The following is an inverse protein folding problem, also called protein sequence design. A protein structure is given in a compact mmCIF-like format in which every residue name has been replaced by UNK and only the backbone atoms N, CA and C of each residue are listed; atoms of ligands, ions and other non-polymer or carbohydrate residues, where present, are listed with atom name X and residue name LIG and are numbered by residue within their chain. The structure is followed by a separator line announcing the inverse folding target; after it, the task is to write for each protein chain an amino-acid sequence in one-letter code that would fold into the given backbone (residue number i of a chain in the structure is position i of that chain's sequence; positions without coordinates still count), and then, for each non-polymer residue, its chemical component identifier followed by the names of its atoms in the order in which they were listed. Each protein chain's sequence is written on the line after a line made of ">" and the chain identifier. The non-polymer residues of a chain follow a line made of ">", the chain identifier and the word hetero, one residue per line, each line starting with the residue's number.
data_IF_304798529459
#
_entry.id   IF_304798529459
#
_cell.length_a   1.000
_cell.length_b   1.000
_cell.length_c   1.000
_cell.angle_alpha   90.00
_cell.angle_beta   90.00
_cell.angle_gamma   90.00
#
_symmetry.space_group_name_H-M   'P 1'
#
loop_
_entity.id
_entity.type
_entity.pdbx_description
1 polymer ?
#
# COMPACT_ATOMS: atom_id res chain seq x y z
N UNK A 1 -12.34 -2.92 12.43
CA UNK A 1 -12.50 -4.46 11.82
C UNK A 1 -11.62 -3.38 10.89
N UNK A 2 -11.81 -2.44 9.79
CA UNK A 2 -10.76 -2.07 8.66
C UNK A 2 -10.07 -1.00 9.21
N UNK A 3 -9.01 -0.79 10.60
CA UNK A 3 -8.50 -0.32 11.23
C UNK A 3 -7.15 -1.01 11.79
N UNK A 4 -5.99 -0.33 12.01
CA UNK A 4 -4.97 -0.74 11.89
C UNK A 4 -5.02 -1.34 13.58
N UNK A 5 -4.37 -1.31 14.27
CA UNK A 5 -4.21 -1.43 16.24
C UNK A 5 -3.32 -0.27 16.17
N UNK A 6 -3.53 0.46 17.16
CA UNK A 6 -2.57 1.72 17.57
C UNK A 6 -2.33 1.67 18.93
N UNK A 7 -0.74 1.97 18.58
CA UNK A 7 0.07 1.64 20.07
C UNK A 7 0.24 3.08 20.60
N UNK A 8 -0.75 2.97 21.89
CA UNK A 8 -1.28 3.78 23.00
C UNK A 8 0.35 3.60 23.76
N UNK A 9 1.09 2.75 24.15
CA UNK A 9 2.36 2.79 25.03
C UNK A 9 3.35 2.17 24.15
N UNK A 10 4.33 2.56 24.38
CA UNK A 10 5.96 2.32 23.46
C UNK A 10 6.95 3.52 23.82
N UNK A 11 7.95 3.63 23.27
CA UNK A 11 9.13 4.79 22.69
C UNK A 11 9.23 5.18 21.90
N UNK A 12 9.37 6.30 21.32
CA UNK A 12 9.42 6.75 20.17
C UNK A 12 11.15 6.97 20.02
N UNK A 13 12.03 6.74 20.79
CA UNK A 13 13.34 6.40 20.05
C UNK A 13 13.28 5.06 19.47
N UNK A 14 14.23 5.31 18.09
CA UNK A 14 14.12 3.90 17.61
C UNK A 14 15.34 2.93 17.80
N UNK A 15 15.77 3.77 18.80
CA UNK A 15 17.53 3.06 19.23
C UNK A 15 16.76 1.96 20.48
N UNK A 16 15.84 1.91 20.56
CA UNK A 16 15.03 1.11 21.48
C UNK A 16 15.02 -0.43 21.17
N UNK A 17 14.89 -0.38 19.78
CA UNK A 17 14.63 -1.80 18.72
C UNK A 17 16.07 -2.33 18.54
N UNK A 18 16.02 -3.66 19.46
CA UNK A 18 17.51 -3.90 19.45
C UNK A 18 17.89 -4.65 17.97
N UNK A 19 19.29 -4.53 17.97
CA UNK A 19 19.44 -5.43 16.83
C UNK A 19 19.00 -7.36 16.00
N UNK A 20 18.86 -7.68 15.22
CA UNK A 20 18.68 -9.06 15.29
C UNK A 20 17.67 -8.81 13.87
N UNK A 21 16.77 -10.17 13.70
CA UNK A 21 15.89 -10.88 12.78
C UNK A 21 14.28 -11.31 13.62
N UNK A 22 13.28 -10.14 13.40
CA UNK A 22 12.16 -10.38 14.05
C UNK A 22 11.20 -11.04 12.41
N UNK A 23 10.60 -11.83 13.06
CA UNK A 23 9.29 -12.16 12.69
C UNK A 23 8.22 -11.02 12.78
N UNK A 24 7.82 -10.87 11.60
CA UNK A 24 6.36 -9.74 11.71
C UNK A 24 5.45 -10.40 11.34
N UNK A 25 4.54 -10.43 11.97
CA UNK A 25 3.02 -10.86 12.21
C UNK A 25 1.75 -9.79 12.42
N UNK A 26 0.82 -9.97 11.88
CA UNK A 26 0.15 -8.97 11.58
C UNK A 26 0.24 -7.32 11.57
N UNK A 27 1.13 -7.40 10.22
CA UNK A 27 2.03 -5.67 9.99
C UNK A 27 0.02 -5.73 9.18
N UNK A 28 -0.14 -4.57 9.51
CA UNK A 28 -1.55 -4.08 8.90
C UNK A 28 -0.47 -2.33 8.31
N UNK A 29 -1.76 -1.72 7.52
CA UNK A 29 -1.10 -1.07 6.45
C UNK A 29 -2.90 -0.01 5.83
N UNK A 30 -2.87 0.91 7.07
CA UNK A 30 -4.76 1.55 6.84
C UNK A 30 -4.24 2.83 6.04
N UNK A 31 -4.42 3.12 5.08
CA UNK A 31 -4.31 4.32 3.93
C UNK A 31 -5.25 5.15 4.77
N UNK A 32 -4.48 6.57 5.04
CA UNK A 32 -5.64 7.43 5.14
C UNK A 32 -6.30 8.45 4.12
N UNK A 33 -5.49 8.32 3.38
CA UNK A 33 -5.79 9.49 1.61
C UNK A 33 -5.31 8.53 0.83
N UNK A 34 -6.35 9.03 -0.34
CA UNK A 34 -6.07 8.39 -1.94
C UNK A 34 -5.90 10.32 -2.55
N UNK A 35 -5.05 10.42 -3.29
CA UNK A 35 -4.45 10.78 -4.30
C UNK A 35 -4.20 10.34 -5.55
N UNK A 36 -4.93 11.01 -6.75
CA UNK A 36 -4.38 10.32 -8.12
C UNK A 36 -3.99 11.65 -8.97
N UNK A 37 -2.93 11.22 -9.57
CA UNK A 37 -2.01 12.09 -9.95
C UNK A 37 -2.83 12.42 -11.46
N UNK A 38 -3.68 13.57 -12.03
CA UNK A 38 -4.65 13.63 -12.96
C UNK A 38 -4.22 14.96 -13.78
N UNK A 39 -4.09 14.44 -15.08
CA UNK A 39 -3.82 15.28 -15.87
C UNK A 39 -4.69 16.03 -16.18
N UNK A 40 -4.06 18.09 -15.96
CA UNK A 40 -4.71 19.32 -16.47
C UNK A 40 -6.22 19.15 -17.68
N UNK A 41 -7.21 19.15 -17.39
CA UNK A 41 -8.25 19.36 -18.46
C UNK A 41 -8.06 20.57 -19.00
N UNK A 42 -7.30 21.29 -18.93
CA UNK A 42 -6.51 22.71 -19.90
C UNK A 42 -5.62 21.93 -21.06
N UNK A 43 -5.40 22.89 -21.60
CA UNK A 43 -4.32 22.45 -22.66
C UNK A 43 -2.86 22.99 -22.41
N UNK A 44 -1.65 22.39 -21.83
CA UNK A 44 -0.51 22.99 -21.16
C UNK A 44 -0.69 23.06 -19.55
N UNK A 45 -1.69 22.88 -19.21
CA UNK A 45 -1.97 22.66 -17.66
C UNK A 45 -1.05 21.58 -16.66
N UNK A 46 -0.33 21.93 -16.22
CA UNK A 46 0.30 20.88 -14.61
C UNK A 46 -0.37 19.39 -14.46
N UNK A 47 0.06 18.56 -13.85
CA UNK A 47 -0.26 17.26 -13.98
C UNK A 47 -0.35 17.11 -11.70
N UNK A 48 -0.84 17.11 -11.78
CA UNK A 48 -0.83 17.32 -9.91
C UNK A 48 -1.44 16.15 -9.51
N UNK A 49 -1.33 15.82 -7.93
CA UNK A 49 -2.18 14.78 -7.30
C UNK A 49 -3.44 15.56 -6.81
N UNK A 50 -4.37 14.99 -7.34
CA UNK A 50 -5.83 15.50 -6.91
C UNK A 50 -6.55 14.84 -5.57
N UNK A 51 -7.01 15.48 -4.53
CA UNK A 51 -7.71 14.83 -3.51
C UNK A 51 -9.07 13.92 -4.00
N UNK A 52 -9.34 12.81 -3.75
CA UNK A 52 -10.18 11.49 -4.36
C UNK A 52 -11.40 11.61 -3.23
N UNK A 53 -12.48 11.16 -3.71
CA UNK A 53 -13.74 10.58 -2.56
C UNK A 53 -13.63 8.91 -2.60
N UNK A 54 -13.87 8.09 -1.68
CA UNK A 54 -13.75 6.65 -1.94
C UNK A 54 -14.66 5.96 -2.13
N UNK A 55 -15.01 5.26 -2.56
CA UNK A 55 -16.40 4.59 -3.68
C UNK A 55 -16.52 3.33 -2.70
N UNK A 56 -15.22 2.42 -2.55
CA UNK A 56 -15.23 1.00 -2.08
C UNK A 56 -15.77 0.69 -0.75
N UNK A 57 -16.18 2.06 0.13
CA UNK A 57 -16.43 1.51 1.54
C UNK A 57 -14.85 1.38 2.16
N UNK A 58 -15.02 0.71 3.59
CA UNK A 58 -13.90 -0.05 4.22
C UNK A 58 -13.39 -1.08 4.23
N UNK A 59 -12.81 -1.47 3.00
CA UNK A 59 -12.51 -2.51 2.88
C UNK A 59 -10.57 -2.37 1.86
N UNK A 60 -10.18 -1.44 2.29
CA UNK A 60 -8.96 -0.70 1.49
C UNK A 60 -7.69 -1.12 2.63
N UNK A 61 -7.65 -1.73 3.82
CA UNK A 61 -7.02 -1.67 4.94
C UNK A 61 -6.29 -3.11 4.48
N UNK A 62 -5.06 -2.85 4.32
CA UNK A 62 -3.96 -3.97 4.07
C UNK A 62 -3.86 -4.95 5.28
N UNK A 63 -3.80 -6.13 5.75
CA UNK A 63 -4.46 -6.91 7.24
C UNK A 63 -3.66 -8.50 7.33
N UNK A 64 -3.40 -8.69 8.62
CA UNK A 64 -2.85 -9.99 8.56
C UNK A 64 -1.12 -10.41 7.38
N UNK A 65 -0.98 -9.23 7.50
CA UNK A 65 0.47 -9.71 6.65
C UNK A 65 1.69 -10.06 7.19
N UNK A 66 2.24 -10.87 7.06
CA UNK A 66 3.61 -11.38 7.47
C UNK A 66 5.00 -11.20 6.66
N UNK A 67 5.65 -11.39 7.33
CA UNK A 67 7.40 -11.11 6.99
C UNK A 67 8.16 -11.12 8.18
N UNK A 68 9.96 -10.67 7.58
CA UNK A 68 10.76 -10.50 8.07
C UNK A 68 11.72 -9.15 8.53
N UNK A 69 11.69 -8.57 9.56
CA UNK A 69 12.54 -7.40 9.43
C UNK A 69 14.01 -7.44 9.98
N UNK A 70 14.60 -7.37 9.45
CA UNK A 70 16.12 -7.33 10.01
C UNK A 70 16.65 -6.06 10.32
N UNK A 71 17.39 -5.42 11.35
CA UNK A 71 17.96 -4.70 12.38
C UNK A 71 19.50 -4.85 12.03
N UNK A 72 20.13 -3.92 11.63
CA UNK A 72 21.63 -4.13 11.62
C UNK A 72 21.87 -3.62 12.90
N UNK A 73 21.82 -2.62 13.76
CA UNK A 73 22.35 -1.72 14.74
C UNK A 73 23.27 -1.08 14.60
N UNK A 74 23.22 -0.59 13.32
CA UNK A 74 23.34 0.77 13.30
C UNK A 74 21.96 1.69 12.94
N UNK A 75 20.54 1.37 12.78
CA UNK A 75 19.73 1.76 12.65
C UNK A 75 19.71 1.54 11.61
N UNK A 76 20.00 0.63 10.97
CA UNK A 76 18.97 0.68 9.18
C UNK A 76 18.30 -0.72 9.54
N UNK A 77 17.06 -0.97 8.46
CA UNK A 77 16.43 -2.04 8.61
C UNK A 77 16.20 -2.65 7.15
N UNK A 78 15.64 -4.32 7.25
CA UNK A 78 15.44 -4.53 6.09
C UNK A 78 14.05 -5.00 5.77
N UNK A 79 12.83 -4.73 5.23
CA UNK A 79 11.41 -5.25 5.85
C UNK A 79 11.72 -6.33 4.39
N UNK A 80 10.94 -7.66 4.50
CA UNK A 80 10.20 -7.97 3.83
C UNK A 80 8.85 -9.06 3.60
N UNK A 81 7.96 -8.30 2.96
CA UNK A 81 6.64 -9.01 3.51
C UNK A 81 6.85 -9.95 2.42
N UNK A 82 5.63 -11.30 2.95
CA UNK A 82 5.87 -12.96 2.58
C UNK A 82 4.50 -13.07 2.33
N UNK A 83 3.57 -13.06 3.20
CA UNK A 83 2.52 -13.94 3.05
C UNK A 83 1.23 -12.67 3.86
N UNK A 84 0.13 -12.67 3.43
CA UNK A 84 -0.72 -12.52 4.16
C UNK A 84 -2.04 -11.37 3.37
N UNK A 85 -3.17 -10.69 3.65
CA UNK A 85 -3.95 -9.79 2.89
C UNK A 85 -3.22 -8.56 2.41
N UNK A 86 -1.70 -8.74 1.29
CA UNK A 86 -0.80 -7.82 1.31
C UNK A 86 -1.89 -6.92 -0.47
N UNK A 87 -3.40 -7.15 -0.65
CA UNK A 87 -4.09 -6.49 -2.12
C UNK A 87 -5.02 -5.60 -1.38
N UNK A 88 -5.55 -5.00 -1.90
CA UNK A 88 -7.05 -4.34 -1.89
C UNK A 88 -7.50 -3.76 -2.89
N UNK A 89 -8.54 -4.71 -3.83
CA UNK A 89 -9.10 -3.69 -4.80
C UNK A 89 -9.88 -2.36 -4.14
N UNK A 90 -9.75 -1.06 -4.87
CA UNK A 90 -9.94 0.19 -4.58
C UNK A 90 -10.93 0.96 -5.20
N UNK A 91 -11.73 1.71 -5.40
CA UNK A 91 -12.06 2.55 -6.26
C UNK A 91 -12.14 3.75 -5.77
N UNK A 92 -11.52 5.16 -6.54
CA UNK A 92 -12.24 6.54 -5.79
C UNK A 92 -12.19 6.96 -7.14
N UNK A 93 -12.79 8.36 -7.10
CA UNK A 93 -13.75 9.23 -7.71
C UNK A 93 -12.94 10.56 -7.48
N UNK A 94 -12.89 10.60 -8.87
CA UNK A 94 -12.22 12.41 -8.98
C UNK A 94 -12.87 13.40 -8.70
N UNK A 95 -12.48 15.05 -8.27
CA UNK A 95 -13.31 15.83 -9.30
C UNK A 95 -14.23 15.67 -10.36
N UNK A 96 -15.16 15.85 -10.92
CA UNK A 96 -16.02 15.34 -12.08
C UNK A 96 -16.34 14.24 -12.13
N UNK A 97 -16.23 13.24 -11.43
CA UNK A 97 -16.94 12.10 -11.58
C UNK A 97 -15.85 10.69 -11.86
N UNK A 98 -15.36 10.92 -12.86
CA UNK A 98 -14.25 9.90 -13.17
C UNK A 98 -13.94 9.23 -11.97
N UNK A 99 -14.05 7.75 -12.23
CA UNK A 99 -13.92 6.70 -11.62
C UNK A 99 -12.54 6.00 -11.34
N UNK A 100 -11.49 5.84 -10.67
CA UNK A 100 -9.81 5.38 -11.37
C UNK A 100 -10.18 3.60 -10.25
N UNK A 101 -10.35 3.23 -10.92
CA UNK A 101 -9.83 1.39 -9.86
C UNK A 101 -8.19 1.30 -9.98
N UNK A 102 -8.02 1.03 -8.90
CA UNK A 102 -6.67 0.52 -8.62
C UNK A 102 -6.48 -0.65 -7.29
N UNK A 103 -5.31 -1.31 -7.66
CA UNK A 103 -4.86 -2.14 -6.16
C UNK A 103 -4.12 -1.47 -5.68
N UNK A 104 -4.18 -1.36 -4.32
CA UNK A 104 -3.61 -0.97 -3.35
C UNK A 104 -2.72 -2.03 -2.89
N UNK A 105 -1.69 -1.90 -2.59
CA UNK A 105 -0.95 -3.25 -2.42
C UNK A 105 0.67 -3.24 -2.57
N UNK A 106 1.26 -4.27 -1.29
CA UNK A 106 2.73 -4.01 -0.76
C UNK A 106 3.20 -5.52 -1.48
N UNK A 107 2.57 -6.26 -2.24
CA UNK A 107 3.29 -7.55 -2.26
C UNK A 107 4.39 -7.72 -3.04
N UNK A 108 4.95 -8.97 -2.01
CA UNK A 108 6.64 -8.66 -2.64
C UNK A 108 7.04 -8.04 -2.03
N UNK A 109 6.58 -7.05 -1.23
CA UNK A 109 7.62 -5.70 -0.61
C UNK A 109 9.04 -6.34 0.19
N UNK A 110 10.60 -5.06 -0.75
CA UNK A 110 11.43 -5.56 -0.62
C UNK A 110 11.93 -3.96 -0.05
N UNK A 111 11.51 -3.97 0.83
CA UNK A 111 11.98 -2.52 1.78
C UNK A 111 13.52 -2.21 2.31
N UNK A 112 14.52 -1.15 2.54
CA UNK A 112 15.81 -0.88 2.91
C UNK A 112 15.52 0.62 3.03
N UNK A 113 16.85 0.56 4.00
CA UNK A 113 16.86 1.80 4.77
C UNK A 113 16.93 2.18 5.80
N UNK A 114 16.79 3.53 6.56
CA UNK A 114 16.90 3.52 7.89
C UNK A 114 15.60 3.64 8.81
N UNK A 115 15.76 3.39 10.18
CA UNK A 115 14.41 3.19 10.93
C UNK A 115 13.48 4.68 10.72
N UNK A 116 14.17 6.02 10.87
CA UNK A 116 13.64 6.75 10.32
C UNK A 116 13.20 7.43 8.67
N UNK A 117 13.49 6.41 7.59
CA UNK A 117 13.44 6.35 6.86
C UNK A 117 13.89 5.31 5.98
N UNK A 118 12.94 4.44 5.09
CA UNK A 118 12.62 3.06 4.55
C UNK A 118 11.86 3.08 3.27
N UNK A 119 12.20 2.54 2.34
CA UNK A 119 11.54 2.35 1.39
C UNK A 119 12.00 1.61 0.47
N UNK A 120 10.90 0.65 -0.67
CA UNK A 120 11.48 -0.08 -1.27
C UNK A 120 10.63 -0.50 -2.56
N UNK A 121 10.85 -1.44 -3.33
CA UNK A 121 10.01 -1.80 -4.71
C UNK A 121 8.83 -2.84 -4.01
N UNK A 122 7.97 -2.74 -4.45
CA UNK A 122 6.56 -3.84 -4.78
C UNK A 122 5.66 -4.60 -5.59
N UNK A 123 5.41 -5.56 -6.14
CA UNK A 123 4.72 -5.64 -7.52
C UNK A 123 3.47 -4.78 -7.65
N UNK A 124 2.86 -4.93 -8.42
CA UNK A 124 1.28 -4.36 -8.72
C UNK A 124 1.13 -4.82 -9.73
N UNK A 125 0.16 -6.24 -9.44
CA UNK A 125 -0.45 -6.84 -10.37
C UNK A 125 -1.46 -6.29 -11.54
N UNK A 126 -1.88 -6.64 -12.35
CA UNK A 126 -3.08 -6.54 -13.23
C UNK A 126 -4.44 -6.25 -11.90
N UNK A 127 -4.98 -5.46 -12.11
CA UNK A 127 -5.74 -4.91 -11.11
C UNK A 127 -7.08 -6.51 -11.53
N UNK A 128 -7.35 -6.43 -12.85
CA UNK A 128 -7.83 -7.53 -13.43
C UNK A 128 -7.01 -8.81 -13.86
N UNK A 129 -7.73 -10.14 -13.49
CA UNK A 129 -6.76 -11.48 -13.11
C UNK A 129 -7.36 -11.51 -15.46
N UNK A 130 -6.43 -12.90 -15.55
CA UNK A 130 -6.18 -13.07 -16.77
C UNK A 130 -7.42 -13.81 -17.44
N UNK A 131 -8.29 -14.30 -16.31
CA UNK A 131 -10.19 -15.09 -16.89
C UNK A 131 -10.81 -13.51 -16.60
N UNK A 132 -10.24 -12.52 -16.59
CA UNK A 132 -11.70 -11.41 -16.64
C UNK A 132 -11.75 -10.96 -17.90
N UNK A 133 -13.15 -11.39 -18.39
CA UNK A 133 -13.91 -11.29 -19.26
C UNK A 133 -14.44 -9.79 -19.31
N UNK A 134 -14.41 -8.75 -20.42
CA UNK A 134 -15.10 -7.57 -20.52
C UNK A 134 -16.72 -7.60 -21.03
N UNK A 135 -17.51 -6.52 -21.35
CA UNK A 135 -18.62 -7.06 -21.46
C UNK A 135 -19.08 -7.79 -23.09
N UNK A 136 -18.38 -7.59 -23.48
CA UNK A 136 -18.79 -8.31 -24.76
C UNK A 136 -17.38 -9.59 -25.33
N UNK A 137 -17.26 -10.26 -23.53
CA UNK A 137 -16.66 -11.80 -23.95
C UNK A 137 -15.51 -11.75 -24.11
N UNK A 138 -14.28 -10.42 -24.48
CA UNK A 138 -12.61 -10.80 -24.79
C UNK A 138 -12.30 -10.73 -23.19
N UNK A 139 -11.31 -11.91 -23.63
CA UNK A 139 -10.56 -11.92 -22.17
C UNK A 139 -8.64 -12.19 -22.88
N UNK A 140 -8.08 -12.11 -21.31
CA UNK A 140 -6.79 -12.61 -22.13
C UNK A 140 -6.14 -13.91 -22.35
N UNK A 141 -7.08 -15.15 -21.27
CA UNK A 141 -6.46 -16.17 -21.36
C UNK A 141 -7.78 -17.19 -22.24
#
# INVERSE_FOLDING_TARGET
>A
ANTCAVLESGSTNLKDLKAGTYKVDKFCMEPTSFTVKDESQFKGGETEFVKTKLMTRLTYTLDQMSGILKVDGSGNVELQETDGIDYAATTVQLPGGERVPFLFTVKNLNAKGTLDAFGGEFVVPSYRGATFLDPKGRGGS
#
